data_IF_459663595265
#
_entry.id   IF_459663595265
#
_cell.length_a   1.000
_cell.length_b   1.000
_cell.length_c   1.000
_cell.angle_alpha   90.00
_cell.angle_beta   90.00
_cell.angle_gamma   90.00
#
_symmetry.space_group_name_H-M   'P 1'
#
loop_
_entity.id
_entity.type
_entity.pdbx_description
1 polymer ?
#
# COMPACT_ATOMS: atom_id res chain seq x y z
N UNK A 1 -18.68 20.03 6.05
CA UNK A 1 -19.39 20.98 7.66
C UNK A 1 -20.75 21.32 7.59
N UNK A 2 -21.19 21.10 6.46
CA UNK A 2 -23.18 21.04 6.84
C UNK A 2 -23.53 19.21 7.25
N UNK A 3 -22.09 17.86 6.77
CA UNK A 3 -22.63 16.63 7.62
C UNK A 3 -22.09 16.10 9.03
N UNK A 4 -20.70 17.06 9.14
CA UNK A 4 -20.38 16.81 10.43
C UNK A 4 -20.83 17.52 11.50
N UNK A 5 -21.92 18.79 11.26
CA UNK A 5 -23.11 19.21 11.80
C UNK A 5 -24.02 18.29 12.56
N UNK A 6 -24.14 17.54 10.90
CA UNK A 6 -25.68 16.80 11.07
C UNK A 6 -25.43 15.63 11.98
N UNK A 7 -23.99 15.48 11.79
CA UNK A 7 -23.33 14.16 12.77
C UNK A 7 -23.71 14.11 13.68
N UNK A 8 -23.45 15.45 14.59
CA UNK A 8 -22.88 15.88 15.67
C UNK A 8 -24.55 15.95 16.59
N UNK A 9 -25.26 16.71 15.56
CA UNK A 9 -26.92 17.24 16.31
C UNK A 9 -27.58 15.44 16.30
N UNK A 10 -27.59 14.51 15.33
CA UNK A 10 -28.13 13.31 15.15
C UNK A 10 -27.44 12.71 16.56
N UNK A 11 -25.92 12.90 17.10
CA UNK A 11 -25.70 12.28 18.30
C UNK A 11 -25.66 12.56 19.45
N UNK A 12 -26.15 14.18 19.82
CA UNK A 12 -26.73 14.64 20.99
C UNK A 12 -28.02 14.19 21.02
N UNK A 13 -29.37 14.62 19.77
CA UNK A 13 -30.64 13.73 20.01
C UNK A 13 -30.72 12.04 20.68
N UNK A 14 -29.59 11.57 19.94
CA UNK A 14 -29.86 10.10 20.61
C UNK A 14 -29.33 9.91 21.77
N UNK A 15 -28.35 10.82 22.67
CA UNK A 15 -28.02 10.61 23.58
C UNK A 15 -29.08 10.76 25.05
N UNK A 16 -30.06 11.72 24.22
CA UNK A 16 -30.75 12.30 24.72
C UNK A 16 -31.80 11.46 24.70
N UNK A 17 -32.22 10.52 23.64
CA UNK A 17 -33.43 9.52 23.91
C UNK A 17 -33.03 8.33 24.33
N UNK A 18 -31.68 8.25 24.59
CA UNK A 18 -30.93 6.72 25.09
C UNK A 18 -31.67 7.08 26.59
N UNK A 19 -31.19 7.89 27.31
CA UNK A 19 -31.53 8.53 28.84
C UNK A 19 -33.15 7.97 29.04
N UNK A 20 -33.90 8.49 28.56
CA UNK A 20 -35.27 7.62 28.38
C UNK A 20 -36.19 6.98 28.09
N UNK A 21 -35.33 5.98 26.71
CA UNK A 21 -35.94 4.58 26.53
C UNK A 21 -35.58 3.60 27.28
N UNK A 22 -34.73 3.67 27.74
CA UNK A 22 -33.93 2.64 28.59
C UNK A 22 -33.16 1.45 27.60
N UNK A 23 -33.85 0.97 26.29
CA UNK A 23 -32.45 0.08 25.69
C UNK A 23 -32.89 0.63 23.90
N UNK A 24 -31.73 0.69 23.30
CA UNK A 24 -32.42 1.07 21.69
C UNK A 24 -33.07 -0.40 20.72
N UNK A 25 -33.87 0.06 19.55
CA UNK A 25 -34.39 -0.84 18.97
C UNK A 25 -33.28 -1.81 18.35
N UNK A 26 -33.90 -3.21 18.06
CA UNK A 26 -33.02 -4.02 17.12
C UNK A 26 -32.55 -3.63 16.24
N UNK A 27 -33.20 -2.71 15.41
CA UNK A 27 -32.79 -2.32 14.07
C UNK A 27 -31.56 -0.61 13.93
N UNK A 28 -31.21 -0.60 15.49
CA UNK A 28 -30.20 0.55 15.36
C UNK A 28 -29.44 -0.09 16.23
N UNK A 29 -28.97 -1.29 16.85
CA UNK A 29 -27.87 -1.65 17.04
C UNK A 29 -26.47 -1.78 16.14
N UNK A 30 -26.79 -2.37 14.85
CA UNK A 30 -26.14 -2.25 13.88
C UNK A 30 -25.06 -1.08 13.69
N UNK A 31 -25.85 0.27 13.75
CA UNK A 31 -25.64 1.56 13.62
C UNK A 31 -24.39 1.65 14.79
N UNK A 32 -24.52 1.29 15.78
CA UNK A 32 -23.39 1.99 17.07
C UNK A 32 -22.16 1.34 17.12
N UNK A 33 -22.74 -0.41 16.31
CA UNK A 33 -21.08 -1.10 16.27
C UNK A 33 -20.38 -0.68 14.65
N UNK A 34 -20.84 -0.19 14.17
CA UNK A 34 -20.07 1.05 13.27
C UNK A 34 -19.92 1.87 14.10
N UNK A 35 -20.42 2.85 14.50
CA UNK A 35 -20.49 4.01 14.92
C UNK A 35 -18.98 4.13 15.63
N UNK A 36 -18.74 3.29 16.34
CA UNK A 36 -17.89 3.12 17.93
C UNK A 36 -16.57 1.77 17.04
N UNK A 37 -16.57 1.06 16.01
CA UNK A 37 -15.98 0.46 15.44
C UNK A 37 -15.03 1.76 14.29
N UNK A 38 -15.83 3.12 13.99
CA UNK A 38 -14.95 3.91 13.16
C UNK A 38 -14.57 4.78 14.19
N UNK A 39 -14.78 4.81 15.30
CA UNK A 39 -14.32 5.96 15.76
C UNK A 39 -12.83 5.69 16.29
N UNK A 40 -12.61 4.06 16.52
CA UNK A 40 -11.60 3.58 17.33
C UNK A 40 -10.55 3.11 15.89
N UNK A 41 -10.87 2.66 14.56
CA UNK A 41 -10.61 2.54 13.46
C UNK A 41 -9.93 4.40 13.47
N UNK A 42 -10.56 4.98 13.59
CA UNK A 42 -9.23 6.50 12.93
C UNK A 42 -8.34 6.66 14.23
N UNK A 43 -8.75 6.71 15.72
CA UNK A 43 -7.83 6.66 16.48
C UNK A 43 -6.60 5.56 16.13
N UNK A 44 -6.60 4.56 15.82
CA UNK A 44 -5.78 3.52 15.64
C UNK A 44 -4.80 4.15 14.26
N UNK A 45 -5.87 4.36 13.22
CA UNK A 45 -5.00 5.09 11.97
C UNK A 45 -3.84 6.44 12.33
N UNK A 46 -4.39 7.34 13.18
CA UNK A 46 -3.82 8.12 14.09
C UNK A 46 -3.04 7.91 14.74
N UNK A 47 -2.99 6.86 15.45
CA UNK A 47 -1.91 6.65 16.07
C UNK A 47 -0.96 5.66 15.39
N UNK A 48 -1.17 4.99 14.47
CA UNK A 48 -0.03 4.57 13.31
C UNK A 48 0.87 5.42 12.35
N UNK A 49 -0.13 6.31 11.91
CA UNK A 49 0.60 7.61 11.48
C UNK A 49 1.58 8.39 12.07
N UNK A 50 0.99 8.89 13.69
CA UNK A 50 2.08 10.23 14.30
C UNK A 50 2.63 8.94 15.20
N UNK A 51 2.53 7.72 15.75
CA UNK A 51 3.84 7.35 16.80
C UNK A 51 4.32 6.18 16.02
N UNK A 52 3.86 5.42 15.13
CA UNK A 52 4.18 4.05 14.32
C UNK A 52 5.29 4.55 13.39
N UNK A 53 5.05 6.32 12.94
CA UNK A 53 5.17 6.74 11.46
C UNK A 53 5.17 5.55 10.30
N UNK A 54 3.87 5.13 10.22
CA UNK A 54 3.63 3.95 8.62
C UNK A 54 3.66 4.77 7.76
N UNK A 55 3.81 4.00 6.86
CA UNK A 55 3.60 4.66 5.19
C UNK A 55 2.49 4.73 4.97
N UNK A 56 1.84 5.94 4.25
CA UNK A 56 0.37 5.89 3.39
C UNK A 56 0.11 5.10 2.72
N UNK A 57 0.81 4.37 2.10
CA UNK A 57 0.62 2.69 1.38
C UNK A 57 -0.30 2.07 2.46
N UNK A 58 0.65 1.75 3.60
CA UNK A 58 0.58 0.68 4.77
C UNK A 58 -0.92 1.35 5.57
N UNK A 59 -1.08 2.57 5.81
CA UNK A 59 -2.14 3.21 6.49
C UNK A 59 -3.45 3.08 5.48
N UNK A 60 -3.70 3.27 4.25
CA UNK A 60 -4.48 3.00 3.29
C UNK A 60 -4.83 1.67 3.25
N UNK A 61 -4.00 0.53 3.00
CA UNK A 61 -4.57 -0.86 3.70
C UNK A 61 -5.02 -1.09 4.61
N UNK A 62 -4.53 -0.68 5.32
CA UNK A 62 -4.78 -0.75 6.96
C UNK A 62 -6.28 -0.18 6.85
N UNK A 63 -6.79 0.82 6.74
CA UNK A 63 -8.23 1.30 6.46
C UNK A 63 -9.09 0.77 5.73
N UNK A 64 -8.97 0.08 4.77
CA UNK A 64 -9.05 -0.72 3.80
C UNK A 64 -9.64 -1.28 4.07
N UNK A 65 -8.81 -2.60 4.70
CA UNK A 65 -9.01 -3.50 5.61
C UNK A 65 -10.44 -3.72 6.82
N UNK A 66 -9.97 -2.76 7.41
CA UNK A 66 -10.53 -2.82 8.75
C UNK A 66 -12.03 -2.11 8.38
N UNK A 67 -12.17 -1.06 7.34
CA UNK A 67 -13.12 -0.93 6.89
C UNK A 67 -14.27 -1.96 6.24
N UNK A 68 -13.80 -3.06 5.78
CA UNK A 68 -13.99 -4.21 5.25
C UNK A 68 -14.72 -4.62 5.99
N UNK A 69 -13.92 -5.43 7.51
CA UNK A 69 -14.39 -5.80 8.66
C UNK A 69 -15.11 -5.75 9.48
N UNK A 70 -15.72 -3.89 9.44
CA UNK A 70 -16.42 -3.39 9.83
C UNK A 70 -18.05 -3.53 9.58
N UNK A 71 -18.32 -3.50 8.13
CA UNK A 71 -19.08 -3.55 7.21
C UNK A 71 -19.85 -4.84 7.19
N UNK A 72 -18.87 -5.73 7.04
CA UNK A 72 -19.00 -7.61 7.88
C UNK A 72 -19.82 -7.48 8.77
N UNK A 73 -19.03 -7.25 9.85
CA UNK A 73 -20.15 -7.02 11.46
C UNK A 73 -20.82 -6.63 11.32
N UNK A 74 -21.61 -5.35 10.51
CA UNK A 74 -22.66 -4.56 9.96
C UNK A 74 -23.87 -5.50 9.91
N UNK A 75 -23.53 -6.10 8.99
CA UNK A 75 -24.15 -7.36 7.77
C UNK A 75 -24.61 -8.43 8.07
N UNK A 76 -23.54 -8.66 9.07
CA UNK A 76 -23.55 -10.55 9.90
C UNK A 76 -24.32 -10.20 11.23
N UNK A 77 -23.80 -9.33 11.86
CA UNK A 77 -24.03 -9.33 12.91
C UNK A 77 -24.68 -8.01 14.01
N UNK A 78 -26.30 -7.92 13.28
CA UNK A 78 -26.80 -6.40 13.30
C UNK A 78 -27.10 -6.19 15.17
N UNK A 79 -27.34 -6.78 16.00
CA UNK A 79 -27.50 -7.19 17.23
C UNK A 79 -25.92 -7.18 18.28
N UNK A 80 -25.05 -6.48 17.58
CA UNK A 80 -24.30 -6.39 18.46
C UNK A 80 -23.98 -4.80 18.37
N UNK A 81 -23.44 -4.02 19.34
CA UNK A 81 -23.48 -2.94 19.69
C UNK A 81 -22.46 -2.48 20.68
N UNK A 82 -21.14 -2.84 20.47
CA UNK A 82 -19.64 -2.78 20.92
C UNK A 82 -19.16 -3.63 20.05
N UNK A 83 -17.73 -2.95 20.31
CA UNK A 83 -16.48 -3.59 19.81
C UNK A 83 -16.12 -4.51 21.05
N UNK A 84 -16.62 -4.57 22.01
CA UNK A 84 -16.37 -5.09 23.43
C UNK A 84 -17.07 -6.74 23.38
N UNK A 85 -17.65 -6.88 22.51
CA UNK A 85 -19.13 -8.13 22.54
C UNK A 85 -18.46 -8.71 21.56
N UNK A 86 -17.01 -8.86 20.73
CA UNK A 86 -16.05 -9.45 19.93
C UNK A 86 -16.02 -10.66 20.05
N UNK A 87 -16.58 -11.77 19.95
CA UNK A 87 -15.88 -13.38 19.96
C UNK A 87 -15.22 -13.81 19.12
N UNK A 88 -14.41 -14.71 19.76
CA UNK A 88 -13.61 -15.71 18.20
C UNK A 88 -14.18 -15.94 17.43
N UNK A 89 -15.75 -16.52 17.67
CA UNK A 89 -16.33 -17.14 16.39
C UNK A 89 -17.00 -16.30 15.54
N UNK A 90 -16.61 -14.63 15.84
CA UNK A 90 -17.42 -13.95 15.08
C UNK A 90 -16.03 -13.87 14.09
N UNK A 91 -15.14 -13.84 14.03
CA UNK A 91 -13.54 -13.48 13.50
C UNK A 91 -13.51 -14.70 12.87
N UNK A 92 -13.99 -16.43 13.42
CA UNK A 92 -13.89 -17.41 12.34
C UNK A 92 -14.92 -17.17 11.23
N UNK A 93 -16.22 -17.27 11.57
CA UNK A 93 -16.94 -16.71 10.60
C UNK A 93 -16.58 -15.72 9.76
N UNK A 94 -16.14 -14.71 9.76
CA UNK A 94 -15.37 -13.77 9.14
C UNK A 94 -14.11 -14.47 8.12
N UNK A 95 -13.24 -15.07 8.72
CA UNK A 95 -12.16 -16.04 8.23
C UNK A 95 -12.35 -16.74 7.01
N UNK A 96 -13.76 -17.17 7.71
CA UNK A 96 -14.51 -18.34 6.63
C UNK A 96 -14.97 -17.72 5.06
N UNK A 97 -15.59 -16.60 5.47
CA UNK A 97 -15.81 -15.69 4.36
C UNK A 97 -15.06 -15.17 3.64
N UNK A 98 -13.84 -14.87 4.64
CA UNK A 98 -12.83 -14.57 3.52
C UNK A 98 -11.45 -15.27 2.68
N UNK A 99 -12.02 -16.65 3.11
CA UNK A 99 -11.00 -17.71 2.10
C UNK A 99 -11.99 -18.07 1.15
N UNK A 100 -13.55 -18.09 1.05
CA UNK A 100 -14.30 -17.91 -0.24
C UNK A 100 -13.94 -16.77 -1.46
N UNK A 101 -13.30 -15.86 -1.30
CA UNK A 101 -13.55 -14.52 -1.53
C UNK A 101 -12.10 -13.96 -2.13
N UNK A 102 -11.02 -14.63 -1.40
CA UNK A 102 -9.76 -14.41 -1.46
C UNK A 102 -8.73 -15.47 -1.79
N UNK A 103 -7.37 -15.35 -2.07
CA UNK A 103 -6.51 -16.33 -1.82
C UNK A 103 -5.55 -16.15 -0.71
N UNK A 104 -5.37 -17.34 -0.08
CA UNK A 104 -4.78 -17.27 1.10
C UNK A 104 -3.75 -16.45 1.29
N UNK A 105 -2.75 -15.52 0.76
CA UNK A 105 -1.74 -14.64 1.00
C UNK A 105 -2.58 -13.53 1.35
N UNK A 106 -3.82 -12.76 0.54
CA UNK A 106 -4.49 -11.92 0.75
C UNK A 106 -5.25 -11.67 2.48
N UNK A 107 -5.46 -13.54 2.31
CA UNK A 107 -6.63 -13.67 3.74
C UNK A 107 -5.84 -13.36 4.98
N UNK A 108 -4.03 -13.97 4.63
CA UNK A 108 -3.31 -13.95 6.00
C UNK A 108 -2.97 -11.79 6.04
N UNK A 109 -2.81 -11.63 5.28
CA UNK A 109 -2.41 -10.19 5.19
C UNK A 109 -3.66 -8.94 5.49
N UNK A 110 -4.54 -9.13 5.50
CA UNK A 110 -6.07 -8.84 5.82
C UNK A 110 -5.68 -9.38 7.87
N UNK A 111 -5.93 -10.44 8.15
CA UNK A 111 -5.75 -10.54 9.63
C UNK A 111 -4.92 -10.18 10.28
N UNK A 112 -3.74 -9.59 8.92
CA UNK A 112 -2.32 -9.11 10.02
C UNK A 112 -3.21 -7.81 10.33
N UNK A 113 -3.67 -7.13 9.43
CA UNK A 113 -4.11 -5.75 9.79
C UNK A 113 -5.40 -6.05 10.96
N UNK A 114 -6.18 -6.43 11.62
CA UNK A 114 -6.88 -7.04 12.00
C UNK A 114 -6.51 -7.41 13.58
N UNK A 115 -5.64 -8.29 13.45
CA UNK A 115 -4.51 -8.58 14.99
C UNK A 115 -3.84 -7.09 15.05
N UNK A 116 -2.83 -6.21 14.30
CA UNK A 116 -2.50 -5.22 14.67
C UNK A 116 -3.59 -4.45 15.09
N UNK A 117 -4.59 -3.92 14.85
CA UNK A 117 -6.40 -3.59 15.52
C UNK A 117 -6.31 -4.06 16.83
N UNK A 118 -6.55 -4.81 16.87
CA UNK A 118 -6.87 -5.40 17.98
C UNK A 118 -6.11 -5.55 19.59
N UNK A 119 -4.55 -5.62 18.95
CA UNK A 119 -3.48 -5.13 19.56
C UNK A 119 -3.51 -3.89 20.29
N UNK A 120 -3.65 -3.13 19.36
CA UNK A 120 -4.03 -1.36 20.22
C UNK A 120 -5.21 -1.52 20.31
N UNK A 121 -6.32 -2.08 20.17
CA UNK A 121 -7.53 -1.39 21.12
C UNK A 121 -7.07 -2.32 22.85
N UNK A 122 -6.47 -3.24 22.83
CA UNK A 122 -5.80 -4.47 24.08
C UNK A 122 -5.10 -3.77 24.97
N UNK A 123 -3.80 -3.00 24.44
CA UNK A 123 -3.37 -2.13 24.78
C UNK A 123 -3.47 -0.90 25.08
N UNK A 124 -4.61 0.22 24.98
CA UNK A 124 -5.28 0.67 25.14
C UNK A 124 -6.66 0.85 26.16
N UNK A 125 -6.76 -0.27 26.29
CA UNK A 125 -7.90 -0.81 28.02
C UNK A 125 -9.27 -0.44 26.94
N UNK A 126 -9.47 -0.94 26.01
CA UNK A 126 -10.78 -0.59 24.93
C UNK A 126 -11.73 -1.82 24.80
N UNK A 127 -10.32 -2.98 25.07
CA UNK A 127 -11.48 -4.27 25.19
C UNK A 127 -10.58 -5.01 26.09
N UNK A 128 -11.56 -6.00 26.91
CA UNK A 128 -11.02 -6.70 28.10
C UNK A 128 -10.41 -7.75 27.97
N UNK A 129 -10.35 -8.22 26.45
CA UNK A 129 -9.31 -9.56 26.26
C UNK A 129 -9.50 -9.26 24.16
N UNK A 130 -8.00 -9.42 24.50
CA UNK A 130 -7.77 -9.38 22.98
C UNK A 130 -8.34 -10.99 22.25
N UNK A 131 -9.15 -10.88 21.36
CA UNK A 131 -10.10 -12.39 21.10
C UNK A 131 -8.82 -13.05 19.84
N UNK A 132 -7.96 -12.53 19.46
CA UNK A 132 -7.04 -13.34 18.65
C UNK A 132 -5.85 -14.13 19.47
N UNK A 133 -5.74 -13.73 21.30
CA UNK A 133 -5.50 -14.53 21.65
C UNK A 133 -6.19 -16.17 21.39
N UNK A 134 -6.92 -16.20 21.27
CA UNK A 134 -7.31 -17.48 21.32
C UNK A 134 -7.91 -18.02 20.12
N UNK A 135 -7.31 -17.61 18.65
CA UNK A 135 -7.83 -17.60 17.60
C UNK A 135 -6.26 -18.77 17.56
N UNK A 136 -6.61 -20.31 16.67
CA UNK A 136 -5.81 -20.89 16.20
C UNK A 136 -5.45 -21.04 14.68
N UNK A 137 -5.04 -20.39 14.05
CA UNK A 137 -5.17 -19.92 12.73
C UNK A 137 -3.92 -20.15 12.04
N UNK A 138 -3.89 -21.44 11.61
CA UNK A 138 -2.66 -21.87 10.09
C UNK A 138 -3.30 -21.74 8.77
N UNK A 139 -2.47 -21.08 8.37
CA UNK A 139 -2.47 -20.72 6.93
C UNK A 139 -1.21 -22.03 6.15
N UNK A 140 -2.18 -23.13 5.10
CA UNK A 140 -1.56 -23.85 4.83
C UNK A 140 -0.94 -23.14 3.68
N UNK A 141 -0.04 -22.46 2.84
CA UNK A 141 0.66 -21.83 1.85
C UNK A 141 1.53 -22.28 1.50
N UNK A 142 1.41 -23.23 -0.21
CA UNK A 142 2.47 -24.17 -1.01
C UNK A 142 3.34 -23.00 -1.34
N UNK A 143 4.56 -23.63 -0.76
CA UNK A 143 6.02 -22.94 -1.05
C UNK A 143 5.93 -22.79 -2.68
N UNK A 144 5.83 -21.63 -3.22
CA UNK A 144 5.60 -21.05 -4.65
C UNK A 144 7.02 -20.68 -5.31
N UNK A 145 7.78 -21.28 -5.87
CA UNK A 145 9.05 -20.61 -6.10
C UNK A 145 8.64 -19.54 -6.77
N UNK A 146 9.56 -18.64 -7.00
CA UNK A 146 9.71 -17.26 -7.18
C UNK A 146 9.63 -17.56 -9.42
N UNK A 147 8.84 -17.17 -9.86
CA UNK A 147 9.44 -16.99 -11.30
C UNK A 147 10.19 -15.76 -11.70
N UNK A 148 11.01 -16.58 -12.53
CA UNK A 148 12.21 -15.73 -12.95
C UNK A 148 11.94 -15.73 -14.61
N UNK A 149 12.39 -14.13 -15.07
CA UNK A 149 12.72 -13.76 -16.64
C UNK A 149 13.71 -14.24 -16.73
N UNK A 150 13.62 -15.59 -18.21
CA UNK A 150 14.89 -15.80 -18.73
C UNK A 150 15.88 -14.50 -19.21
N UNK A 151 16.40 -14.87 -19.14
CA UNK A 151 17.72 -13.85 -19.82
C UNK A 151 17.51 -13.46 -21.16
N UNK A 152 17.23 -14.75 -21.91
CA UNK A 152 17.09 -14.24 -23.25
C UNK A 152 15.67 -13.43 -23.66
N UNK A 153 14.66 -13.38 -22.82
CA UNK A 153 13.14 -12.30 -22.77
C UNK A 153 14.13 -11.47 -22.48
N UNK A 154 14.53 -11.22 -21.81
CA UNK A 154 15.21 -9.54 -21.17
C UNK A 154 16.10 -8.77 -22.44
N UNK A 155 16.98 -10.35 -23.46
CA UNK A 155 17.59 -10.09 -24.58
C UNK A 155 16.53 -9.14 -25.55
N UNK A 156 15.77 -10.45 -25.46
CA UNK A 156 14.96 -9.81 -26.89
C UNK A 156 13.98 -8.62 -26.88
N UNK A 157 13.70 -8.14 -25.56
CA UNK A 157 13.11 -7.01 -25.04
C UNK A 157 13.81 -5.76 -25.49
N UNK A 158 15.22 -6.13 -25.17
CA UNK A 158 15.91 -4.60 -25.29
C UNK A 158 16.41 -4.19 -26.27
N UNK A 159 16.25 -6.00 -27.32
CA UNK A 159 16.81 -5.79 -28.90
C UNK A 159 15.36 -4.95 -29.64
N UNK A 160 13.64 -5.70 -29.08
CA UNK A 160 12.88 -4.95 -29.52
C UNK A 160 12.86 -3.36 -29.47
N UNK A 161 13.84 -2.59 -28.11
CA UNK A 161 13.64 -1.43 -27.94
C UNK A 161 14.34 -0.37 -28.65
N UNK A 162 16.09 -0.73 -28.61
CA UNK A 162 16.71 -0.74 -29.10
C UNK A 162 16.54 -0.37 -31.22
N UNK A 163 15.56 -1.26 -31.56
CA UNK A 163 15.38 -1.43 -32.84
C UNK A 163 14.10 -0.22 -33.02
N UNK A 164 13.11 0.00 -32.13
CA UNK A 164 12.19 1.43 -31.84
C UNK A 164 13.22 2.17 -32.04
N UNK A 165 13.91 2.50 -31.37
CA UNK A 165 14.76 3.70 -30.82
C UNK A 165 15.64 4.10 -32.19
N UNK A 166 16.27 2.89 -33.45
CA UNK A 166 16.62 3.24 -34.39
C UNK A 166 16.11 3.82 -35.65
N UNK A 167 14.65 2.76 -35.42
CA UNK A 167 13.64 3.40 -36.74
C UNK A 167 12.58 4.37 -36.06
N UNK A 168 12.75 5.11 -35.28
CA UNK A 168 11.48 5.97 -34.69
C UNK A 168 12.01 7.28 -35.76
N UNK A 169 10.81 7.64 -36.28
CA UNK A 169 10.54 8.59 -37.54
C UNK A 169 9.79 10.17 -36.66
N UNK A 170 9.32 10.28 -35.37
CA UNK A 170 9.87 10.97 -34.57
C UNK A 170 10.27 10.98 -33.15
N UNK A 171 11.03 12.74 -32.74
CA UNK A 171 11.55 12.62 -31.81
C UNK A 171 11.12 11.82 -30.09
N UNK A 172 9.32 12.20 -30.50
CA UNK A 172 8.70 11.40 -29.44
C UNK A 172 8.85 10.04 -29.07
N UNK A 173 8.60 9.45 -30.10
CA UNK A 173 8.95 7.87 -30.62
C UNK A 173 10.44 7.25 -30.01
N UNK A 174 11.07 8.12 -30.34
CA UNK A 174 12.96 8.36 -29.72
C UNK A 174 12.70 8.30 -28.88
N UNK A 175 12.08 9.44 -28.14
CA UNK A 175 12.60 9.89 -26.15
C UNK A 175 11.86 8.26 -25.94
N UNK A 176 10.68 8.20 -26.03
CA UNK A 176 9.95 6.74 -25.74
C UNK A 176 10.86 5.72 -25.45
N UNK A 177 11.55 5.57 -26.58
CA UNK A 177 12.21 4.12 -26.33
C UNK A 177 13.81 4.18 -25.82
N UNK A 178 14.27 5.37 -25.62
CA UNK A 178 15.49 5.83 -24.90
C UNK A 178 15.04 5.60 -23.27
N UNK A 179 13.94 5.95 -23.03
CA UNK A 179 13.32 6.20 -21.71
C UNK A 179 12.97 4.65 -21.22
N UNK A 180 12.70 4.21 -22.23
CA UNK A 180 12.26 2.48 -21.50
C UNK A 180 13.65 1.02 -22.03
N UNK A 181 14.80 1.75 -22.75
CA UNK A 181 15.58 1.31 -22.63
C UNK A 181 16.36 1.47 -21.78
N UNK A 182 16.48 2.66 -20.89
CA UNK A 182 16.94 3.50 -19.56
C UNK A 182 16.54 2.69 -18.16
N UNK A 183 15.28 2.28 -18.62
CA UNK A 183 14.73 2.11 -17.21
C UNK A 183 14.69 0.82 -17.21
N UNK A 184 15.16 -0.04 -18.51
CA UNK A 184 14.83 -1.86 -18.36
C UNK A 184 16.21 -2.22 -17.68
N UNK A 185 17.44 -1.65 -18.28
CA UNK A 185 19.15 -1.87 -18.41
C UNK A 185 18.98 -1.72 -17.00
N UNK A 186 18.90 -0.36 -16.28
CA UNK A 186 18.95 -0.06 -15.31
C UNK A 186 18.26 -1.13 -13.85
N UNK A 187 17.26 -1.72 -13.96
CA UNK A 187 16.35 -2.49 -13.14
C UNK A 187 17.23 -3.90 -13.56
N UNK A 188 17.69 -4.52 -14.85
CA UNK A 188 18.31 -5.67 -15.12
C UNK A 188 19.79 -5.24 -14.01
N UNK A 189 20.69 -4.35 -14.78
CA UNK A 189 22.22 -4.36 -14.21
C UNK A 189 21.93 -4.29 -12.46
N UNK A 190 20.87 -4.01 -11.65
CA UNK A 190 20.84 -3.25 -10.29
C UNK A 190 19.92 -4.37 -9.34
N UNK A 191 19.15 -5.07 -9.93
CA UNK A 191 17.76 -5.64 -9.22
C UNK A 191 16.90 -4.57 -8.36
N UNK A 192 17.18 -3.39 -8.42
CA UNK A 192 16.50 -2.24 -7.73
C UNK A 192 14.95 -2.56 -7.71
N UNK A 193 14.08 -2.27 -7.17
CA UNK A 193 12.69 -2.25 -6.66
C UNK A 193 12.06 -1.24 -7.90
N UNK A 194 11.06 -1.12 -8.35
CA UNK A 194 10.54 -0.52 -9.50
C UNK A 194 9.83 0.76 -8.49
N UNK A 195 9.94 0.75 -7.18
CA UNK A 195 9.25 1.80 -6.33
C UNK A 195 10.76 2.55 -5.81
N UNK A 196 11.90 1.83 -6.15
CA UNK A 196 12.74 2.60 -5.60
C UNK A 196 13.45 3.61 -6.60
N UNK A 197 13.27 2.70 -8.01
CA UNK A 197 13.63 3.48 -9.66
C UNK A 197 12.80 4.86 -9.62
N UNK A 198 11.65 4.76 -9.55
CA UNK A 198 10.50 5.74 -9.64
C UNK A 198 10.84 6.77 -8.57
N UNK A 199 11.37 6.48 -7.22
CA UNK A 199 11.67 7.31 -6.57
C UNK A 199 13.04 8.15 -6.75
N UNK A 200 14.19 7.55 -7.58
CA UNK A 200 15.36 8.13 -7.45
C UNK A 200 15.52 10.18 -7.78
N UNK A 201 15.80 10.84 -7.24
CA UNK A 201 16.35 12.67 -7.68
C UNK A 201 17.18 12.12 -8.91
N UNK A 202 17.71 13.49 -8.88
CA UNK A 202 18.83 13.93 -10.15
C UNK A 202 19.94 13.77 -9.35
N UNK A 203 19.95 13.85 -8.13
CA UNK A 203 21.18 13.70 -6.80
C UNK A 203 21.60 12.26 -6.72
N UNK A 204 20.97 11.17 -6.65
CA UNK A 204 20.82 10.18 -6.44
C UNK A 204 22.12 9.45 -7.45
N UNK A 205 22.23 9.79 -8.67
CA UNK A 205 22.51 8.71 -9.56
C UNK A 205 23.90 10.19 -9.78
N UNK A 206 24.84 9.34 -9.92
CA UNK A 206 26.61 9.89 -10.62
C UNK A 206 26.70 8.76 -11.28
N UNK A 207 26.93 9.44 -12.40
CA UNK A 207 27.14 8.68 -14.28
C UNK A 207 28.83 8.90 -14.39
N UNK A 208 29.46 9.77 -13.76
CA UNK A 208 30.80 10.16 -13.45
C UNK A 208 31.48 9.47 -12.82
N UNK A 209 31.18 9.00 -11.82
CA UNK A 209 31.65 7.84 -10.44
C UNK A 209 30.87 6.23 -10.51
N UNK A 210 29.64 6.59 -11.22
CA UNK A 210 29.62 5.29 -11.78
C UNK A 210 28.03 4.70 -10.62
N UNK A 211 27.90 5.64 -9.56
CA UNK A 211 27.38 5.40 -8.33
C UNK A 211 25.42 5.48 -8.30
N UNK A 212 24.72 4.94 -7.56
CA UNK A 212 23.59 5.22 -7.19
C UNK A 212 23.31 4.94 -5.90
N UNK A 213 22.93 6.15 -4.97
CA UNK A 213 22.38 6.08 -3.69
C UNK A 213 20.81 5.28 -3.89
N UNK A 214 20.75 4.23 -3.17
CA UNK A 214 19.27 4.01 -3.11
C UNK A 214 18.82 4.13 -1.45
N UNK A 215 17.42 4.29 -1.52
CA UNK A 215 16.76 4.56 -0.22
C UNK A 215 15.40 3.79 -0.49
N UNK A 216 16.29 2.73 0.70
CA UNK A 216 15.29 1.49 0.91
C UNK A 216 14.16 1.45 1.61
N UNK A 217 13.24 0.36 1.68
CA UNK A 217 12.28 0.51 3.23
C UNK A 217 12.74 0.86 4.87
N UNK A 218 12.55 1.62 5.30
CA UNK A 218 12.78 1.91 6.65
C UNK A 218 14.21 3.05 6.55
N UNK A 219 14.44 3.83 5.48
CA UNK A 219 14.99 4.84 5.74
C UNK A 219 16.48 4.17 5.73
N UNK A 220 16.67 2.91 4.85
CA UNK A 220 18.24 2.34 4.70
C UNK A 220 18.29 2.60 3.32
N UNK A 221 19.87 3.30 3.55
CA UNK A 221 20.30 3.70 2.26
C UNK A 221 21.43 2.47 1.75
N UNK A 222 21.53 2.75 0.37
CA UNK A 222 22.89 1.81 -0.08
C UNK A 222 23.28 2.30 -1.45
N UNK A 223 24.72 2.41 -1.18
CA UNK A 223 25.12 2.63 -2.93
C UNK A 223 25.07 1.28 -3.55
N UNK A 224 24.86 1.79 -4.62
CA UNK A 224 25.49 0.64 -5.87
C UNK A 224 25.87 1.01 -7.29
N UNK A 225 26.86 0.13 -7.25
CA UNK A 225 27.82 0.44 -8.75
C UNK A 225 27.65 -0.06 -9.64
N UNK A 226 27.34 0.95 -10.84
CA UNK A 226 27.18 0.35 -12.46
C UNK A 226 28.17 0.33 -12.56
N UNK A 227 28.31 -1.50 -13.14
CA UNK A 227 29.41 -1.92 -13.62
C UNK A 227 29.76 -2.36 -15.17
N UNK A 228 28.49 -1.93 -15.94
CA UNK A 228 28.57 -2.12 -17.66
C UNK A 228 28.79 -0.95 -18.32
N UNK A 229 29.46 -0.63 -19.13
CA UNK A 229 29.38 0.18 -19.92
C UNK A 229 28.53 0.95 -20.52
N UNK A 230 27.33 0.15 -21.15
CA UNK A 230 26.15 0.01 -21.99
C UNK A 230 25.27 0.77 -21.34
N UNK A 231 24.87 0.36 -19.89
CA UNK A 231 23.88 1.29 -18.97
C UNK A 231 24.36 2.49 -18.67
N UNK A 232 25.37 2.92 -18.14
CA UNK A 232 25.90 3.94 -18.09
C UNK A 232 25.77 5.02 -19.21
N UNK A 233 26.29 4.28 -20.68
CA UNK A 233 26.15 5.24 -21.66
C UNK A 233 24.52 5.48 -22.06
N UNK A 234 23.52 4.50 -22.35
CA UNK A 234 22.47 4.54 -21.79
C UNK A 234 21.51 5.67 -21.16
N UNK A 235 21.86 5.40 -19.79
CA UNK A 235 21.45 6.43 -18.61
C UNK A 235 21.88 7.80 -18.71
N UNK A 236 23.36 8.12 -19.59
CA UNK A 236 23.70 9.49 -19.80
C UNK A 236 22.59 10.07 -20.92
N UNK A 237 22.66 9.35 -22.09
CA UNK A 237 22.08 9.47 -23.19
C UNK A 237 20.34 10.01 -22.95
N UNK A 238 20.06 9.03 -21.92
CA UNK A 238 18.64 9.56 -21.50
C UNK A 238 18.65 10.68 -20.42
N UNK A 239 19.97 11.58 -20.46
CA UNK A 239 19.57 12.56 -18.83
C UNK A 239 19.73 13.54 -19.70
N UNK A 240 20.55 13.55 -20.79
CA UNK A 240 21.10 14.37 -21.67
C UNK A 240 19.43 14.73 -22.65
N UNK A 241 18.77 13.56 -23.12
CA UNK A 241 17.25 13.89 -23.36
C UNK A 241 16.57 14.63 -22.96
N UNK A 242 16.13 14.23 -21.32
CA UNK A 242 15.37 14.13 -20.28
C UNK A 242 15.55 15.48 -19.52
N UNK A 243 17.32 16.42 -19.48
CA UNK A 243 17.38 16.88 -18.73
C UNK A 243 16.81 18.26 -18.23
N UNK A 244 15.19 18.88 -19.16
CA UNK A 244 14.90 19.86 -18.38
C UNK A 244 13.64 19.38 -17.58
N UNK A 245 13.14 18.46 -17.87
CA UNK A 245 12.24 17.30 -17.32
C UNK A 245 12.79 16.58 -15.94
N UNK A 246 14.10 16.15 -16.11
CA UNK A 246 14.41 16.02 -14.52
C UNK A 246 14.55 16.93 -13.32
N UNK A 247 15.18 18.25 -14.42
CA UNK A 247 15.52 19.95 -13.67
C UNK A 247 14.16 19.93 -12.65
N UNK A 248 13.50 19.74 -13.64
CA UNK A 248 11.64 20.94 -13.11
C UNK A 248 10.97 19.94 -12.33
N UNK A 249 11.31 18.33 -12.46
CA UNK A 249 10.33 17.41 -11.67
C UNK A 249 11.15 17.22 -9.83
N UNK A 250 12.86 17.29 -10.37
CA UNK A 250 14.01 16.54 -9.34
C UNK A 250 13.62 15.18 -9.39
N UNK A 251 13.14 14.73 -10.42
CA UNK A 251 13.09 13.16 -10.74
C UNK A 251 13.79 12.64 -11.53
N UNK A 252 14.94 11.35 -11.68
CA UNK A 252 16.01 11.06 -12.78
C UNK A 252 14.85 10.54 -13.38
N UNK A 253 13.45 9.61 -13.44
CA UNK A 253 13.16 8.99 -14.63
C UNK A 253 11.58 10.00 -14.41
N UNK A 254 11.10 10.24 -15.75
CA UNK A 254 10.24 11.15 -16.11
C UNK A 254 9.04 10.50 -17.18
N UNK A 255 7.77 9.96 -17.40
CA UNK A 255 7.39 9.76 -18.17
C UNK A 255 6.82 10.30 -19.38
N UNK A 256 6.37 9.50 -20.55
CA UNK A 256 6.33 10.84 -21.29
C UNK A 256 5.48 11.86 -21.96
N UNK A 257 4.81 12.26 -20.64
CA UNK A 257 4.35 13.18 -20.59
C UNK A 257 5.37 14.65 -19.27
N UNK A 258 6.50 13.98 -19.57
CA UNK A 258 7.43 14.55 -18.51
C UNK A 258 7.14 14.68 -17.15
N UNK A 259 5.94 14.04 -16.27
CA UNK A 259 6.17 14.05 -15.18
C UNK A 259 6.61 12.68 -14.06
N UNK A 260 6.82 12.82 -13.11
CA UNK A 260 7.95 11.64 -12.51
C UNK A 260 7.10 10.18 -12.84
N UNK A 261 7.91 9.23 -13.19
CA UNK A 261 7.50 8.01 -13.47
C UNK A 261 6.71 7.23 -12.04
N UNK A 262 5.45 6.53 -11.92
CA UNK A 262 5.18 6.16 -11.12
C UNK A 262 4.96 4.69 -10.91
N UNK A 263 5.22 3.88 -10.10
CA UNK A 263 4.77 2.27 -9.63
C UNK A 263 3.50 2.01 -9.91
#
# INVERSE_FOLDING_TARGET
MKLEIFIKNFSMIYSYIYIQAGQPPATYKGVFIMHDFNFEMNQYLTYCRTQKRLDGKTLKAYRIDLTQFGTSLAAAFPSLSSISELSPAIFESYIATLHEQFKPKTVKRKLASLKAFFHYLDYRDRIVSNPFNKLHIKFREPVILPKTIPLSTIESLLTTIYQQYAHASTDFQRRNALRDAAVIELLFATGIRISELCSLSANDINLTDRTILIFGKGSKERILQLGNDDVVHTLTEYRKCYLPDIKRTNRFFVNQAGRPLSD
#
